data_IF_803178350687
#
_entry.id   IF_803178350687
#
_cell.length_a   1.000
_cell.length_b   1.000
_cell.length_c   1.000
_cell.angle_alpha   90.00
_cell.angle_beta   90.00
_cell.angle_gamma   90.00
#
_symmetry.space_group_name_H-M   'P 1'
#
loop_
_entity.id
_entity.type
_entity.pdbx_description
1 polymer ?
#
# COMPACT_ATOMS: atom_id res chain seq x y z
N UNK A 1 -18.92 21.61 -13.37
CA UNK A 1 -17.33 21.73 -13.50
C UNK A 1 -16.22 20.33 -13.86
N UNK A 2 -16.11 20.34 -14.53
CA UNK A 2 -15.27 18.77 -14.57
C UNK A 2 -13.95 17.80 -13.07
N UNK A 3 -14.36 19.19 -12.46
CA UNK A 3 -13.19 18.74 -11.20
C UNK A 3 -14.19 19.47 -9.72
N UNK A 4 -14.27 18.26 -8.98
CA UNK A 4 -15.11 18.77 -8.07
C UNK A 4 -13.62 18.85 -6.59
N UNK A 5 -13.51 19.22 -6.40
CA UNK A 5 -12.28 19.57 -4.46
C UNK A 5 -13.13 19.18 -3.72
N UNK A 6 -12.96 18.17 -3.08
CA UNK A 6 -13.60 17.59 -1.95
C UNK A 6 -12.68 17.19 -0.55
N UNK A 7 -12.40 17.77 0.46
CA UNK A 7 -11.85 17.63 1.48
C UNK A 7 -12.77 17.06 2.46
N UNK A 8 -12.27 16.22 3.89
CA UNK A 8 -12.70 15.93 5.14
C UNK A 8 -13.56 16.65 5.51
N UNK A 9 -13.20 18.14 5.30
CA UNK A 9 -14.23 19.67 5.80
C UNK A 9 -14.93 19.72 5.40
N UNK A 10 -15.09 19.96 3.99
CA UNK A 10 -16.19 19.58 2.75
C UNK A 10 -16.86 18.35 2.27
N UNK A 11 -16.78 17.25 3.05
CA UNK A 11 -17.94 16.12 3.49
C UNK A 11 -16.64 14.79 3.06
N UNK A 12 -16.17 14.70 2.25
CA UNK A 12 -14.94 13.89 2.34
C UNK A 12 -14.09 14.05 1.71
N UNK A 13 -13.09 12.96 1.75
CA UNK A 13 -11.59 12.68 1.00
C UNK A 13 -11.62 12.04 -0.31
N UNK A 14 -10.69 11.74 -0.80
CA UNK A 14 -10.59 11.24 -2.14
C UNK A 14 -11.08 9.56 -1.86
N UNK A 15 -10.46 9.34 -0.81
CA UNK A 15 -10.94 7.40 -0.77
C UNK A 15 -11.96 7.26 -0.25
N UNK A 16 -12.70 8.97 0.45
CA UNK A 16 -14.26 8.50 1.19
C UNK A 16 -15.23 8.52 -0.47
N UNK A 17 -14.61 9.47 -1.11
CA UNK A 17 -15.42 9.52 -2.24
C UNK A 17 -15.93 8.50 -3.34
N UNK A 18 -14.52 8.06 -3.57
CA UNK A 18 -14.18 6.24 -3.88
C UNK A 18 -15.18 5.39 -3.75
N UNK A 19 -14.67 4.98 -2.05
CA UNK A 19 -15.65 4.07 -1.34
C UNK A 19 -16.98 4.75 -1.47
N UNK A 20 -17.97 5.52 -1.79
CA UNK A 20 -19.50 5.68 -1.77
C UNK A 20 -19.89 5.96 -3.16
N UNK A 21 -18.78 5.65 -4.10
CA UNK A 21 -19.23 5.62 -5.58
C UNK A 21 -19.30 7.11 -5.99
N UNK A 22 -19.08 8.13 -5.35
CA UNK A 22 -18.48 9.78 -6.16
C UNK A 22 -17.64 9.81 -7.00
N UNK A 23 -16.76 9.04 -6.48
CA UNK A 23 -15.63 9.32 -7.91
C UNK A 23 -15.48 7.67 -8.46
N UNK A 24 -15.23 7.73 -9.68
CA UNK A 24 -15.26 6.30 -10.40
C UNK A 24 -14.12 5.82 -10.77
N UNK A 25 -12.74 6.86 -10.17
CA UNK A 25 -11.29 6.50 -10.41
C UNK A 25 -10.51 7.09 -9.21
N UNK A 26 -9.68 6.76 -9.15
CA UNK A 26 -8.80 7.24 -7.79
C UNK A 26 -7.32 6.31 -8.45
N UNK A 27 -6.39 7.63 -8.27
CA UNK A 27 -5.08 7.34 -8.23
C UNK A 27 -4.69 7.43 -6.50
N UNK A 28 -4.14 6.33 -6.06
CA UNK A 28 -3.90 6.81 -4.27
C UNK A 28 -3.02 5.27 -4.06
N UNK A 29 -2.43 5.67 -3.06
CA UNK A 29 -1.59 4.97 -2.44
C UNK A 29 -2.12 3.50 -2.33
N UNK A 30 -1.83 1.79 -2.80
CA UNK A 30 -2.04 0.63 -2.55
C UNK A 30 -2.46 -0.12 -1.20
N UNK A 31 -1.95 0.91 -0.42
CA UNK A 31 -2.70 1.05 1.36
C UNK A 31 -4.13 1.43 1.81
N UNK A 32 -4.56 2.37 0.73
CA UNK A 32 -6.14 2.38 0.97
C UNK A 32 -6.82 1.06 0.00
N UNK A 33 -5.94 -0.30 -0.54
CA UNK A 33 -6.81 -1.62 -0.55
C UNK A 33 -7.86 -1.91 0.61
N UNK A 34 -7.30 -1.89 1.73
CA UNK A 34 -8.43 -2.11 2.79
C UNK A 34 -9.12 -1.47 3.43
N UNK A 35 -8.70 -0.02 3.22
CA UNK A 35 -9.64 0.71 3.29
C UNK A 35 -11.17 1.04 2.84
N UNK A 36 -10.63 0.60 1.03
CA UNK A 36 -11.85 0.65 0.61
C UNK A 36 -12.47 -0.50 0.29
N UNK A 37 -11.70 -1.58 0.47
CA UNK A 37 -12.49 -2.68 0.82
C UNK A 37 -13.48 -2.90 1.67
N UNK A 38 -13.56 -2.17 3.25
CA UNK A 38 -14.29 -2.34 4.14
C UNK A 38 -15.08 -1.58 4.18
N UNK A 39 -14.97 0.12 3.20
CA UNK A 39 -15.53 0.82 3.33
C UNK A 39 -16.80 1.35 2.33
N UNK A 40 -16.39 0.66 0.96
CA UNK A 40 -17.29 0.52 -0.39
C UNK A 40 -19.15 0.15 0.17
N UNK A 41 -19.09 1.43 -1.16
CA UNK A 41 -20.98 0.90 -0.52
C UNK A 41 -21.36 -0.42 -1.34
N UNK A 42 -22.61 -0.84 -0.80
CA UNK A 42 -22.77 -2.17 -0.69
C UNK A 42 -23.10 -2.62 -2.52
N UNK A 43 -22.32 -4.04 -3.05
CA UNK A 43 -23.03 -4.18 -4.61
C UNK A 43 -22.16 -2.97 -5.21
N UNK A 44 -20.91 -2.20 -5.20
CA UNK A 44 -19.83 -1.83 -5.47
C UNK A 44 -18.95 -2.93 -6.12
N UNK A 45 -18.48 -2.71 -7.37
CA UNK A 45 -17.53 -4.09 -8.23
C UNK A 45 -16.52 -2.62 -8.20
N UNK A 46 -15.37 -3.09 -7.85
CA UNK A 46 -14.03 -2.18 -7.88
C UNK A 46 -12.31 -3.16 -7.78
N UNK A 47 -12.29 -2.56 -8.80
CA UNK A 47 -10.31 -2.70 -9.35
C UNK A 47 -9.16 -2.27 -9.43
N UNK A 48 -8.36 -2.68 -9.07
CA UNK A 48 -6.99 -2.10 -9.29
C UNK A 48 -6.44 -2.28 -10.44
N UNK A 49 -5.77 -1.13 -11.06
CA UNK A 49 -4.79 -1.21 -12.25
C UNK A 49 -4.14 -0.88 -12.12
N UNK A 50 -2.95 -1.17 -13.39
CA UNK A 50 -1.37 0.11 -13.21
C UNK A 50 -1.81 1.38 -13.67
N UNK A 51 -1.01 1.77 -13.45
CA UNK A 51 -0.82 3.74 -13.43
C UNK A 51 -1.23 3.59 -15.13
N UNK A 52 -1.47 4.70 -15.25
CA UNK A 52 -2.04 5.35 -16.79
C UNK A 52 -0.41 5.87 -17.31
N UNK A 53 -0.37 5.40 -18.71
CA UNK A 53 1.50 6.00 -18.96
C UNK A 53 0.61 6.93 -20.59
N UNK A 54 1.89 7.61 -20.77
CA UNK A 54 1.10 8.29 -22.17
C UNK A 54 1.45 7.81 -23.41
N UNK A 55 0.41 7.98 -24.37
CA UNK A 55 0.61 7.22 -25.55
C UNK A 55 2.18 7.60 -26.44
N UNK A 56 2.67 6.57 -26.74
CA UNK A 56 3.23 6.14 -27.20
C UNK A 56 4.73 6.47 -26.77
N UNK A 57 4.41 6.20 -25.28
CA UNK A 57 5.86 5.95 -24.28
C UNK A 57 5.97 4.48 -23.76
N UNK A 58 6.99 4.49 -23.40
CA UNK A 58 7.38 2.71 -22.94
C UNK A 58 6.68 3.26 -21.44
N UNK A 59 6.19 1.79 -21.04
CA UNK A 59 5.78 2.08 -19.04
C UNK A 59 7.20 1.55 -18.84
N UNK A 60 7.22 1.86 -17.38
CA UNK A 60 8.22 2.09 -16.56
C UNK A 60 7.86 1.69 -15.04
N UNK A 61 9.15 1.43 -14.35
CA UNK A 61 8.48 1.36 -12.80
C UNK A 61 8.13 2.03 -12.57
N UNK A 62 6.72 2.14 -11.40
CA UNK A 62 6.32 2.88 -10.63
C UNK A 62 7.41 2.95 -9.59
N UNK A 63 7.28 4.27 -8.48
CA UNK A 63 8.17 4.58 -7.39
C UNK A 63 7.29 4.03 -6.25
N UNK A 64 8.46 3.06 -5.45
CA UNK A 64 7.97 3.08 -3.86
C UNK A 64 7.69 4.11 -2.88
N UNK A 65 6.41 4.11 -2.35
CA UNK A 65 5.91 5.63 -1.57
C UNK A 65 6.17 4.23 0.12
N UNK A 66 5.72 5.15 1.40
CA UNK A 66 5.62 4.25 2.80
C UNK A 66 6.36 4.97 3.49
N UNK A 67 7.11 4.27 4.45
CA UNK A 67 8.52 4.66 5.18
C UNK A 67 9.62 3.18 5.11
N UNK A 68 10.66 3.49 5.58
CA UNK A 68 11.53 2.64 5.96
C UNK A 68 12.05 3.03 7.53
N UNK A 69 12.37 1.70 7.80
CA UNK A 69 13.13 1.53 9.20
C UNK A 69 14.51 1.65 9.28
N UNK A 70 15.12 2.56 10.07
CA UNK A 70 16.33 2.87 10.64
C UNK A 70 16.84 2.50 11.36
N UNK A 71 18.27 1.82 11.53
CA UNK A 71 19.10 1.80 12.95
C UNK A 71 20.09 2.85 12.96
N UNK A 72 19.68 3.49 14.63
CA UNK A 72 20.05 4.34 14.65
C UNK A 72 21.85 4.20 14.83
N UNK A 73 23.04 4.97 15.17
CA UNK A 73 24.33 4.68 15.32
C UNK A 73 24.44 5.23 16.99
N UNK A 74 25.38 4.93 17.68
CA UNK A 74 25.88 4.45 18.38
C UNK A 74 25.40 3.86 20.14
N UNK A 75 24.65 2.35 19.61
CA UNK A 75 24.29 1.59 19.94
C UNK A 75 25.74 0.42 20.51
N UNK A 76 25.24 -0.62 21.98
CA UNK A 76 25.44 -1.64 22.02
C UNK A 76 25.52 -2.66 20.93
N UNK A 77 26.80 -3.65 21.34
CA UNK A 77 26.42 -5.00 20.11
C UNK A 77 25.64 -5.26 20.15
N UNK A 78 24.96 -5.89 21.37
CA UNK A 78 23.59 -6.42 21.81
C UNK A 78 22.43 -5.77 21.24
N UNK A 79 22.77 -4.52 21.48
CA UNK A 79 20.94 -3.91 20.79
C UNK A 79 21.36 -3.96 19.60
N UNK A 80 22.36 -3.93 18.44
CA UNK A 80 22.59 -4.15 17.42
C UNK A 80 22.01 -5.10 16.79
N UNK A 81 22.38 -6.80 17.53
CA UNK A 81 22.01 -8.21 17.20
C UNK A 81 20.86 -8.12 17.48
N UNK A 82 20.08 -7.67 18.66
CA UNK A 82 18.74 -7.24 18.80
C UNK A 82 17.77 -6.06 17.49
N UNK A 83 18.61 -5.53 16.95
CA UNK A 83 17.96 -4.93 16.17
C UNK A 83 17.45 -5.64 14.44
N UNK A 84 18.92 -6.54 13.92
CA UNK A 84 19.01 -7.19 13.23
C UNK A 84 18.04 -8.40 13.31
N UNK A 85 17.75 -9.12 14.53
CA UNK A 85 16.94 -10.03 14.53
C UNK A 85 15.84 -9.88 14.13
N UNK A 86 15.32 -8.42 14.44
CA UNK A 86 13.70 -7.68 14.60
C UNK A 86 13.84 -7.56 12.65
N UNK A 87 14.89 -7.04 12.03
CA UNK A 87 14.49 -6.67 10.87
C UNK A 87 14.48 -8.30 10.12
N UNK A 88 15.16 -9.27 10.53
CA UNK A 88 14.98 -10.72 9.87
C UNK A 88 13.93 -11.22 10.17
N UNK A 89 13.12 -11.20 11.27
CA UNK A 89 11.91 -11.41 11.68
C UNK A 89 10.98 -10.48 10.83
N UNK A 90 10.58 -9.63 10.63
CA UNK A 90 10.04 -8.40 9.44
C UNK A 90 10.30 -8.97 7.74
N UNK A 91 11.78 -9.32 7.68
CA UNK A 91 11.31 -9.93 6.15
C UNK A 91 11.21 -11.58 5.85
N UNK A 92 10.74 -12.37 7.62
CA UNK A 92 10.23 -13.85 7.22
C UNK A 92 9.08 -13.76 6.01
N UNK A 93 8.87 -14.49 4.94
CA UNK A 93 8.02 -14.29 4.18
C UNK A 93 6.17 -14.61 5.01
N UNK A 94 6.28 -15.45 5.73
CA UNK A 94 4.91 -15.62 6.53
C UNK A 94 4.37 -13.94 7.22
N UNK A 95 5.60 -13.23 7.70
CA UNK A 95 4.98 -12.02 7.70
C UNK A 95 4.96 -11.23 7.61
N UNK A 96 5.57 -11.20 5.66
CA UNK A 96 4.81 -10.35 4.95
C UNK A 96 3.80 -10.37 4.21
N UNK A 97 2.96 -11.76 4.42
CA UNK A 97 1.80 -12.55 4.20
C UNK A 97 1.02 -11.87 5.17
N UNK A 98 1.00 -11.86 6.29
CA UNK A 98 0.27 -11.12 7.37
C UNK A 98 0.18 -9.79 7.43
N UNK A 99 1.84 -9.09 7.14
CA UNK A 99 1.83 -7.45 7.14
C UNK A 99 0.78 -7.25 5.78
N UNK A 100 0.87 -7.76 4.97
CA UNK A 100 0.13 -7.29 3.05
C UNK A 100 -1.37 -7.81 3.73
N UNK A 101 -1.67 -8.34 4.05
CA UNK A 101 -3.50 -8.99 4.47
C UNK A 101 -3.88 -8.10 5.02
N UNK A 102 -3.17 -7.75 6.45
CA UNK A 102 -3.78 -7.13 7.17
C UNK A 102 -3.89 -5.52 6.48
N UNK A 103 -3.30 -4.79 5.87
CA UNK A 103 -1.97 -3.34 5.79
C UNK A 103 -2.67 -3.12 3.94
N UNK A 104 -3.09 -3.94 3.26
CA UNK A 104 -2.92 -3.25 1.72
C UNK A 104 -1.15 -3.50 1.38
N UNK A 105 -0.50 -2.91 2.11
CA UNK A 105 1.19 -3.03 1.64
C UNK A 105 1.47 -4.15 1.37
N UNK A 106 2.70 -4.36 0.37
CA UNK A 106 3.10 -4.98 -0.33
C UNK A 106 4.34 -5.84 0.08
N UNK A 107 4.80 -6.83 -0.31
CA UNK A 107 6.10 -7.49 0.49
C UNK A 107 7.56 -6.67 -0.38
N UNK A 108 8.15 -5.88 0.70
CA UNK A 108 9.23 -5.59 0.27
C UNK A 108 10.79 -6.57 -0.63
N UNK A 109 10.60 -8.15 -0.34
CA UNK A 109 11.36 -9.18 -0.82
C UNK A 109 10.88 -10.21 -1.86
N UNK A 110 11.31 -10.43 -2.64
CA UNK A 110 11.08 -11.43 -3.78
C UNK A 110 11.05 -12.54 -3.69
N UNK A 111 11.32 -13.15 -2.06
CA UNK A 111 10.46 -14.52 -1.43
C UNK A 111 9.23 -14.49 -0.53
N UNK A 112 9.13 -13.36 -0.03
CA UNK A 112 7.92 -13.03 0.35
C UNK A 112 6.36 -12.94 -0.75
N UNK A 113 6.99 -12.25 -2.15
CA UNK A 113 5.93 -12.17 -3.00
C UNK A 113 5.74 -13.70 -3.22
N UNK A 114 6.89 -14.34 -3.85
CA UNK A 114 6.62 -15.72 -4.25
C UNK A 114 5.54 -16.47 -3.49
N UNK A 115 6.24 -16.26 -1.98
CA UNK A 115 5.19 -16.96 -0.76
C UNK A 115 3.75 -16.89 -1.00
N UNK A 116 3.85 -14.79 -1.20
CA UNK A 116 2.01 -14.51 -1.49
C UNK A 116 1.76 -15.30 -2.59
N UNK A 117 1.76 -15.45 -3.30
CA UNK A 117 1.66 -15.73 -4.84
C UNK A 117 1.05 -17.45 -4.72
N UNK A 118 1.57 -17.70 -3.98
CA UNK A 118 1.11 -19.56 -3.78
C UNK A 118 0.08 -19.85 -2.62
N UNK A 119 -0.11 -19.02 -1.95
CA UNK A 119 -1.16 -19.23 -0.68
C UNK A 119 -2.22 -18.29 -0.94
#
# INVERSE_FOLDING_TARGET
>A
GLIKIKSKDLGQDMVQAFATGTCQLILTSVGDHGTVGRTQKEGMNWDVAELPVYAGTERKNSLVGGASLWVLSGKSDAEYKGAAAFLNFIHDPKTALFWSTNTGYIPVTKSGFDFMKSN
#
